data_IF_730354788281
#
_entry.id   IF_730354788281
#
_cell.length_a   1.000
_cell.length_b   1.000
_cell.length_c   1.000
_cell.angle_alpha   90.00
_cell.angle_beta   90.00
_cell.angle_gamma   90.00
#
_symmetry.space_group_name_H-M   'P 1'
#
loop_
_entity.id
_entity.type
_entity.pdbx_description
1 polymer ?
#
# COMPACT_ATOMS: atom_id res chain seq x y z
N UNK A 1 0.33 -18.49 7.28
CA UNK A 1 -0.06 -16.71 6.65
C UNK A 1 1.25 -16.33 6.39
N UNK A 2 1.30 -16.13 4.59
CA UNK A 2 1.98 -15.26 4.06
C UNK A 2 2.18 -13.94 4.25
N UNK A 3 2.44 -12.98 4.91
CA UNK A 3 1.91 -11.65 4.73
C UNK A 3 1.66 -11.07 6.14
N UNK A 4 0.53 -9.76 6.42
CA UNK A 4 0.56 -9.82 7.54
C UNK A 4 -1.20 -10.07 7.91
N UNK A 5 -1.84 -9.97 9.47
CA UNK A 5 -2.70 -9.96 9.25
C UNK A 5 -3.67 -8.85 8.68
N UNK A 6 -4.81 -9.21 7.40
CA UNK A 6 -5.82 -8.54 6.71
C UNK A 6 -7.51 -8.76 7.27
N UNK A 7 -8.08 -7.61 7.44
CA UNK A 7 -9.13 -8.15 8.52
C UNK A 7 -10.26 -8.07 6.87
N UNK A 8 -10.25 -7.03 5.85
CA UNK A 8 -10.73 -6.66 4.97
C UNK A 8 -11.69 -5.55 5.24
N UNK A 9 -11.34 -4.52 6.13
CA UNK A 9 -11.64 -3.48 6.48
C UNK A 9 -10.72 -2.23 6.08
N UNK A 10 -11.92 -1.81 4.91
CA UNK A 10 -10.98 -0.79 4.16
C UNK A 10 -11.03 0.80 5.43
N UNK A 11 -9.72 0.79 5.61
CA UNK A 11 -10.08 2.71 6.74
C UNK A 11 -10.06 3.71 5.87
N UNK A 12 -9.65 3.67 4.61
CA UNK A 12 -10.24 4.86 3.40
C UNK A 12 -9.36 4.35 2.07
N UNK A 13 -9.20 5.17 1.67
CA UNK A 13 -8.91 5.35 -0.17
C UNK A 13 -7.91 6.32 -0.70
N UNK A 14 -6.89 5.89 -1.36
CA UNK A 14 -5.81 6.14 -1.53
C UNK A 14 -6.10 6.46 -3.18
N UNK A 15 -4.86 7.49 -3.54
CA UNK A 15 -4.97 7.54 -5.19
C UNK A 15 -3.41 7.25 -5.31
N UNK A 16 -3.29 6.69 -6.34
CA UNK A 16 -1.52 6.61 -7.11
C UNK A 16 -1.33 7.78 -7.82
N UNK A 17 -0.20 8.11 -7.32
CA UNK A 17 0.54 8.93 -8.04
C UNK A 17 1.85 9.09 -8.73
N UNK A 18 2.47 8.04 -8.57
CA UNK A 18 3.58 7.20 -9.69
C UNK A 18 3.94 5.79 -9.45
N UNK A 19 3.71 5.31 -10.69
CA UNK A 19 4.33 4.24 -11.11
C UNK A 19 6.10 4.33 -11.52
N UNK A 20 6.91 3.43 -10.98
CA UNK A 20 8.06 3.73 -11.55
C UNK A 20 8.77 2.32 -12.01
N UNK A 21 9.19 1.61 -12.95
CA UNK A 21 9.26 0.40 -13.57
C UNK A 21 10.60 0.37 -13.38
N UNK A 22 10.96 -0.57 -12.43
CA UNK A 22 12.94 -1.04 -12.24
C UNK A 22 12.99 -2.04 -13.06
N UNK A 23 14.08 -2.85 -13.45
CA UNK A 23 14.26 -3.90 -13.88
C UNK A 23 13.85 -5.38 -13.44
N UNK A 24 13.88 -4.98 -11.98
CA UNK A 24 13.02 -5.83 -10.80
C UNK A 24 11.84 -6.15 -10.56
N UNK A 25 11.05 -4.88 -10.43
CA UNK A 25 10.24 -4.58 -9.27
C UNK A 25 9.76 -3.45 -9.95
N UNK A 26 8.38 -3.32 -9.35
CA UNK A 26 7.52 -1.73 -9.94
C UNK A 26 6.96 -0.97 -8.38
N UNK A 27 7.90 0.36 -8.50
CA UNK A 27 7.34 0.61 -7.04
C UNK A 27 6.18 1.93 -7.70
N UNK A 28 5.18 1.39 -6.93
CA UNK A 28 3.93 2.23 -6.66
C UNK A 28 3.89 3.43 -5.59
N UNK A 29 4.01 4.72 -6.08
CA UNK A 29 3.47 5.66 -4.76
C UNK A 29 1.79 5.57 -4.63
N UNK A 30 1.54 5.83 -3.61
CA UNK A 30 0.23 6.63 -3.46
C UNK A 30 -0.32 7.21 -2.18
N UNK A 31 -0.93 8.56 -2.72
CA UNK A 31 -1.54 9.03 -1.41
C UNK A 31 -2.35 8.52 -0.43
N UNK A 32 -2.05 8.75 0.52
CA UNK A 32 -2.89 8.11 2.09
C UNK A 32 -3.67 9.31 2.75
N UNK A 33 -4.57 8.84 2.59
CA UNK A 33 -5.54 9.82 3.27
C UNK A 33 -4.50 10.50 5.00
N UNK A 34 -4.36 11.77 5.15
CA UNK A 34 -4.21 12.49 6.24
C UNK A 34 -4.17 11.48 7.61
N UNK A 35 -5.55 11.07 7.96
CA UNK A 35 -6.07 10.76 9.07
C UNK A 35 -5.54 8.51 8.95
N UNK A 36 -5.12 8.49 8.05
CA UNK A 36 -4.26 7.35 7.95
C UNK A 36 -2.99 7.39 8.10
N UNK A 37 -1.85 8.50 7.76
CA UNK A 37 -0.34 8.62 7.63
C UNK A 37 0.41 8.07 9.01
N UNK A 38 -0.77 8.51 10.14
CA UNK A 38 0.03 7.95 11.82
C UNK A 38 0.07 6.28 11.77
N UNK A 39 -0.50 5.48 11.12
CA UNK A 39 -1.11 4.31 10.52
C UNK A 39 -0.03 3.40 9.45
N UNK A 40 0.58 4.33 9.00
CA UNK A 40 1.46 4.21 7.65
C UNK A 40 3.01 4.00 8.47
N UNK A 41 4.08 3.07 8.58
CA UNK A 41 5.20 2.95 9.13
C UNK A 41 5.95 2.56 7.87
N UNK A 42 7.45 3.03 7.88
CA UNK A 42 8.36 2.96 6.90
C UNK A 42 8.39 1.41 7.36
N UNK A 43 8.91 0.33 6.19
CA UNK A 43 9.49 -0.90 6.52
C UNK A 43 7.87 -2.00 7.34
N UNK A 44 6.59 -1.49 7.73
CA UNK A 44 5.54 -1.72 8.17
C UNK A 44 4.45 -2.47 6.94
N UNK A 45 3.57 -3.39 7.25
CA UNK A 45 2.59 -3.87 6.71
C UNK A 45 1.82 -2.92 6.48
N UNK A 46 1.12 -3.42 5.05
CA UNK A 46 -0.26 -2.55 4.83
C UNK A 46 -1.15 -3.32 3.79
N UNK A 47 -1.91 -2.89 3.52
CA UNK A 47 -3.48 -3.64 2.70
C UNK A 47 -3.40 -2.42 1.38
N UNK A 48 -3.19 -3.07 0.14
CA UNK A 48 -3.54 -2.11 -0.85
C UNK A 48 -4.44 -3.03 -2.01
N UNK A 49 -5.68 -2.32 -2.18
CA UNK A 49 -6.85 -3.14 -2.62
C UNK A 49 -6.86 -4.76 -2.48
N UNK A 50 -6.93 -4.85 -0.81
CA UNK A 50 -6.84 -6.57 -0.32
C UNK A 50 -5.48 -7.39 -0.23
N UNK A 51 -4.16 -6.38 -1.41
CA UNK A 51 -2.76 -7.18 -1.51
C UNK A 51 -2.22 -6.99 0.29
N UNK A 52 -1.16 -8.13 0.70
CA UNK A 52 -0.44 -7.39 1.76
C UNK A 52 1.13 -7.21 1.49
N UNK A 53 1.34 -5.88 1.43
CA UNK A 53 2.76 -5.50 0.76
C UNK A 53 3.50 -4.74 2.09
N UNK A 54 4.48 -4.69 1.69
CA UNK A 54 5.55 -3.98 2.42
C UNK A 54 5.71 -2.59 2.37
N UNK A 55 5.51 -1.25 2.96
CA UNK A 55 6.09 0.05 2.84
C UNK A 55 7.24 0.24 2.51
N UNK A 56 7.96 0.52 1.55
CA UNK A 56 9.09 0.94 1.38
C UNK A 56 9.74 2.01 1.24
N UNK A 57 8.78 2.71 1.62
CA UNK A 57 9.29 4.67 1.39
C UNK A 57 8.28 5.62 2.03
N UNK A 58 8.16 6.33 2.48
CA UNK A 58 7.13 7.34 2.84
C UNK A 58 7.61 9.14 2.41
N UNK A 59 6.91 9.79 2.33
CA UNK A 59 7.25 11.31 1.52
C UNK A 59 5.97 12.25 1.97
N UNK A 60 5.57 12.89 3.03
CA UNK A 60 4.46 13.85 3.04
C UNK A 60 3.37 13.08 3.75
N UNK A 61 2.39 13.27 2.55
CA UNK A 61 1.58 12.35 2.37
C UNK A 61 1.22 11.23 1.02
N UNK A 62 2.69 10.25 1.07
CA UNK A 62 2.45 9.67 -0.01
C UNK A 62 3.12 8.39 0.83
N UNK A 63 2.74 7.36 0.49
CA UNK A 63 3.48 5.73 0.61
C UNK A 63 3.80 5.34 -0.44
N UNK A 64 4.51 4.79 -0.37
CA UNK A 64 5.22 3.60 -1.38
C UNK A 64 5.47 1.72 -1.36
N UNK A 65 5.20 1.17 -1.94
CA UNK A 65 5.59 -0.27 -1.93
C UNK A 65 6.13 -0.75 -3.33
N UNK A 66 6.80 -2.00 -3.00
CA UNK A 66 7.43 -2.40 -4.26
C UNK A 66 6.59 -3.73 -4.87
N UNK A 67 6.45 -3.96 -5.45
CA UNK A 67 5.77 -5.15 -6.49
C UNK A 67 6.80 -5.75 -7.41
N UNK A 68 7.21 -7.48 -7.02
CA UNK A 68 7.90 -7.93 -7.99
C UNK A 68 6.31 -8.37 -9.50
N UNK A 69 7.20 -9.02 -10.55
CA UNK A 69 6.79 -8.79 -11.89
C UNK A 69 5.34 -10.35 -11.48
N UNK A 70 5.46 -11.20 -10.67
CA UNK A 70 4.59 -11.93 -10.72
C UNK A 70 3.25 -11.33 -10.01
N UNK A 71 3.65 -10.37 -8.65
CA UNK A 71 2.31 -9.80 -8.29
C UNK A 71 1.30 -8.74 -8.78
N UNK A 72 2.47 -8.92 -9.75
CA UNK A 72 1.59 -7.78 -10.87
C UNK A 72 0.82 -8.34 -11.80
N UNK A 73 1.18 -9.34 -12.28
CA UNK A 73 0.42 -10.19 -13.62
C UNK A 73 -0.35 -10.95 -12.78
N UNK A 74 -0.62 -11.35 -11.49
CA UNK A 74 -2.05 -12.11 -10.27
C UNK A 74 -2.50 -11.51 -9.99
N UNK A 75 -2.77 -10.16 -9.71
CA UNK A 75 -3.39 -8.80 -9.26
C UNK A 75 -3.82 -7.94 -10.27
N UNK A 76 -4.83 -6.89 -9.50
CA UNK A 76 -5.29 -5.86 -10.16
C UNK A 76 -4.04 -5.08 -10.80
N UNK A 77 -3.34 -4.76 -9.96
CA UNK A 77 -2.14 -3.78 -10.38
C UNK A 77 -1.64 -3.87 -11.80
N UNK A 78 -1.90 -4.78 -12.34
CA UNK A 78 -1.61 -5.08 -13.83
C UNK A 78 -2.26 -4.00 -14.58
N UNK A 79 -3.63 -3.52 -14.64
CA UNK A 79 -4.00 -2.52 -15.16
C UNK A 79 -4.24 -0.78 -14.55
N UNK A 80 -4.02 -1.08 -13.19
CA UNK A 80 -3.74 0.19 -12.50
C UNK A 80 -2.78 1.31 -13.03
N UNK A 81 -3.06 2.34 -12.75
CA UNK A 81 -2.40 3.49 -13.45
C UNK A 81 -2.38 4.76 -12.94
N UNK A 82 -1.50 5.77 -13.08
CA UNK A 82 -1.16 6.95 -12.29
C UNK A 82 -2.94 7.53 -12.11
N UNK A 83 -3.07 8.37 -11.37
CA UNK A 83 -4.83 8.65 -10.57
C UNK A 83 -5.97 7.92 -10.43
N UNK A 84 -5.34 6.46 -10.72
CA UNK A 84 -6.86 5.40 -10.35
C UNK A 84 -6.52 5.15 -8.28
N UNK A 85 -7.77 4.89 -7.94
CA UNK A 85 -7.80 4.92 -6.66
C UNK A 85 -7.62 3.29 -6.19
N UNK A 86 -7.19 3.24 -4.91
CA UNK A 86 -6.84 2.10 -3.94
C UNK A 86 -7.56 2.14 -2.70
N UNK A 87 -8.05 0.81 -2.11
CA UNK A 87 -8.65 0.90 -1.22
C UNK A 87 -7.69 0.42 0.22
N UNK A 88 -7.37 1.45 1.07
CA UNK A 88 -5.93 1.40 1.99
C UNK A 88 -6.44 0.52 3.29
N UNK A 89 -6.11 -0.44 3.76
CA UNK A 89 -6.51 -0.97 5.28
C UNK A 89 -4.94 -0.87 5.67
N UNK A 90 -4.72 -0.46 6.77
CA UNK A 90 -3.54 -0.21 8.08
C UNK A 90 -3.18 -1.11 8.75
N UNK A 91 -2.35 -1.92 9.33
CA UNK A 91 -2.13 -3.09 10.11
C UNK A 91 -2.59 -2.54 11.18
N UNK A 92 -3.81 -3.51 11.82
CA UNK A 92 -4.01 -3.26 13.36
C UNK A 92 -3.51 -3.39 14.36
N UNK A 93 -1.96 -4.07 14.01
CA UNK A 93 -1.22 -3.42 15.28
C UNK A 93 -0.76 -2.20 15.21
N UNK A 94 -0.71 -1.31 14.22
CA UNK A 94 -0.41 -0.03 14.52
C UNK A 94 -1.70 0.64 15.03
N UNK A 95 -3.01 0.16 14.63
CA UNK A 95 -4.24 0.57 15.57
C UNK A 95 -4.14 0.72 17.65
N UNK A 96 -3.40 -0.42 17.35
CA UNK A 96 -3.61 -1.25 19.19
C UNK A 96 -2.46 -0.77 20.05
N UNK A 97 -1.24 -0.12 19.63
CA UNK A 97 -0.65 0.57 20.20
C UNK A 97 -0.31 2.12 20.08
N UNK A 98 -1.30 2.61 19.33
CA UNK A 98 -1.43 4.18 19.22
C UNK A 98 -3.05 4.55 19.82
N UNK A 99 -3.27 3.39 20.57
CA UNK A 99 -4.54 3.59 21.59
C UNK A 99 -4.04 4.28 22.86
#
# INVERSE_FOLDING_TARGET
LEGHFVLGHVDGVGIIKKILKKPKEVQVWFEVPKKLSKYVVKKGSIAVDGISLTVTDIKKNLASVSLIPHTIEVTNFQTKKVGDKVNIETDILGKYILK
#
